data_IF_981917583195
#
_entry.id   IF_981917583195
#
_cell.length_a   1.000
_cell.length_b   1.000
_cell.length_c   1.000
_cell.angle_alpha   90.00
_cell.angle_beta   90.00
_cell.angle_gamma   90.00
#
_symmetry.space_group_name_H-M   'P 1'
#
loop_
_entity.id
_entity.type
_entity.pdbx_description
1 polymer ?
#
# COMPACT_ATOMS: atom_id res chain seq x y z
N UNK A 1 -10.38 -11.01 11.87
CA UNK A 1 -9.15 -11.08 11.69
C UNK A 1 -8.10 -9.92 11.40
N UNK A 2 -6.77 -9.37 11.32
CA UNK A 2 -6.74 -8.18 11.25
C UNK A 2 -6.36 -7.70 9.63
N UNK A 3 -6.49 -6.40 9.68
CA UNK A 3 -6.36 -6.01 8.15
C UNK A 3 -5.50 -4.69 8.12
N UNK A 4 -4.97 -4.51 6.72
CA UNK A 4 -4.32 -3.52 6.39
C UNK A 4 -4.47 -2.52 5.70
N UNK A 5 -5.04 -1.60 6.26
CA UNK A 5 -4.79 -0.52 4.96
C UNK A 5 -3.96 0.26 4.10
N UNK A 6 -3.65 0.18 2.92
CA UNK A 6 -2.47 0.14 2.47
C UNK A 6 -2.85 1.23 1.65
N UNK A 7 -2.39 2.62 1.41
CA UNK A 7 -2.29 2.88 0.20
C UNK A 7 -1.16 2.70 -0.73
N UNK A 8 -1.30 2.44 -2.14
CA UNK A 8 -0.40 1.92 -3.04
C UNK A 8 -0.18 3.28 -4.10
N UNK A 9 0.53 3.17 -4.57
CA UNK A 9 1.54 4.26 -5.37
C UNK A 9 1.62 3.46 -7.21
N UNK A 10 1.08 4.16 -7.79
CA UNK A 10 1.26 3.49 -9.40
C UNK A 10 2.46 4.19 -10.03
N UNK A 11 3.42 2.60 -10.34
CA UNK A 11 4.89 3.32 -10.38
C UNK A 11 4.95 2.89 -12.01
N UNK A 12 3.94 2.43 -12.80
CA UNK A 12 3.79 2.69 -14.13
C UNK A 12 3.33 3.65 -15.06
N UNK A 13 2.87 4.39 -13.98
CA UNK A 13 2.13 5.90 -15.10
C UNK A 13 2.16 7.07 -13.94
N UNK A 14 1.74 8.33 -14.63
CA UNK A 14 1.70 9.88 -13.31
C UNK A 14 2.81 9.59 -12.89
N UNK A 15 2.68 10.66 -11.70
CA UNK A 15 3.45 11.32 -10.80
C UNK A 15 4.17 10.93 -10.10
N UNK A 16 4.16 9.72 -9.87
CA UNK A 16 4.52 7.98 -8.90
C UNK A 16 5.19 7.54 -9.88
N UNK A 17 5.85 7.43 -11.04
CA UNK A 17 7.06 6.99 -11.61
C UNK A 17 8.26 7.67 -11.05
N UNK A 18 7.98 9.01 -10.88
CA UNK A 18 9.49 9.63 -10.16
C UNK A 18 9.17 8.81 -8.77
N UNK A 19 10.73 8.35 -8.50
CA UNK A 19 11.03 7.76 -6.91
C UNK A 19 10.87 8.77 -5.99
N UNK A 20 11.73 9.94 -6.34
CA UNK A 20 11.74 10.91 -5.85
C UNK A 20 10.43 12.06 -5.10
N UNK A 21 9.46 11.80 -5.93
CA UNK A 21 7.93 11.64 -5.62
C UNK A 21 7.07 10.83 -4.39
N UNK A 22 7.37 9.92 -4.91
CA UNK A 22 7.17 8.40 -4.14
C UNK A 22 7.82 8.87 -2.30
N UNK A 23 8.93 9.40 -2.37
CA UNK A 23 9.75 9.20 -1.19
C UNK A 23 8.83 10.78 -0.31
N UNK A 24 8.38 11.66 -1.37
CA UNK A 24 8.04 12.96 -0.49
C UNK A 24 6.77 12.35 -0.58
N UNK A 25 5.69 12.04 -0.92
CA UNK A 25 4.22 11.42 -0.96
C UNK A 25 4.26 10.10 0.71
N UNK A 26 4.97 9.64 0.45
CA UNK A 26 5.33 8.76 2.04
C UNK A 26 5.74 9.74 3.22
N UNK A 27 6.78 10.56 3.13
CA UNK A 27 6.91 11.76 4.04
C UNK A 27 6.16 12.45 4.72
N UNK A 28 5.17 12.93 3.90
CA UNK A 28 4.07 14.31 3.98
C UNK A 28 2.92 13.37 4.64
N UNK A 29 2.66 11.93 4.55
CA UNK A 29 1.72 11.25 5.89
C UNK A 29 1.87 11.16 7.18
N UNK A 30 1.52 11.57 7.88
CA UNK A 30 1.18 11.78 8.98
C UNK A 30 0.65 10.53 9.58
N UNK A 31 1.03 9.06 9.81
CA UNK A 31 0.18 7.64 10.26
C UNK A 31 -0.51 7.52 11.33
N UNK A 32 -0.23 8.40 12.88
CA UNK A 32 0.03 8.23 13.93
C UNK A 32 -1.38 9.46 14.03
N UNK A 33 -1.53 10.94 13.38
CA UNK A 33 -2.76 11.49 13.35
C UNK A 33 -3.70 10.41 12.60
N UNK A 34 -3.66 10.12 11.33
CA UNK A 34 -4.80 9.51 10.73
C UNK A 34 -5.11 8.13 11.64
N UNK A 35 -3.98 7.73 12.44
CA UNK A 35 -4.64 6.60 13.49
C UNK A 35 -5.67 6.86 14.76
N UNK A 36 -5.29 8.39 15.31
CA UNK A 36 -5.51 9.34 16.42
C UNK A 36 -6.90 9.20 15.93
N UNK A 37 -7.13 10.20 14.84
CA UNK A 37 -8.04 11.66 14.68
C UNK A 37 -9.25 10.49 14.26
N UNK A 38 -8.69 9.46 12.88
CA UNK A 38 -9.99 9.17 12.15
C UNK A 38 -10.03 7.64 12.43
N UNK A 39 -9.01 7.18 12.65
CA UNK A 39 -9.91 5.51 13.14
C UNK A 39 -10.11 5.94 15.64
N UNK A 40 -10.23 7.11 15.95
CA UNK A 40 -10.25 7.07 16.87
C UNK A 40 -9.79 6.15 18.57
N UNK A 41 -8.30 5.99 17.84
CA UNK A 41 -6.97 5.08 18.09
C UNK A 41 -7.71 4.01 18.16
N UNK A 42 -8.78 3.31 17.78
CA UNK A 42 -8.82 1.87 17.39
C UNK A 42 -8.36 1.31 16.21
N UNK A 43 -7.12 1.31 15.63
CA UNK A 43 -6.06 1.07 14.86
C UNK A 43 -5.04 1.27 15.36
N UNK A 44 -4.10 0.43 15.19
CA UNK A 44 -1.95 0.59 14.77
C UNK A 44 -1.66 1.14 14.07
N UNK A 45 -0.57 1.99 14.33
CA UNK A 45 0.24 2.06 12.92
C UNK A 45 1.31 1.75 12.20
N UNK A 46 0.82 1.06 10.63
CA UNK A 46 1.45 -0.20 10.47
C UNK A 46 2.82 0.37 9.96
N UNK A 47 3.48 -1.05 10.51
CA UNK A 47 5.44 -1.29 10.58
C UNK A 47 5.47 -2.18 9.48
N UNK A 48 4.80 -1.35 8.56
CA UNK A 48 4.90 -2.15 6.90
C UNK A 48 3.82 -2.65 6.95
N UNK A 49 3.79 -3.89 5.91
CA UNK A 49 2.76 -4.75 5.29
C UNK A 49 2.30 -6.23 6.41
N UNK A 50 3.60 -6.42 6.66
CA UNK A 50 2.69 -7.39 8.10
C UNK A 50 2.96 -6.34 8.86
N UNK A 51 2.00 -6.04 9.46
CA UNK A 51 1.80 -4.71 10.70
C UNK A 51 1.54 -5.65 11.75
N UNK A 52 1.70 -5.18 13.21
CA UNK A 52 1.78 -5.46 14.41
C UNK A 52 0.96 -6.21 14.71
N UNK A 53 -0.38 -6.91 14.55
CA UNK A 53 -1.06 -8.05 14.76
C UNK A 53 -0.53 -8.97 14.08
N UNK A 54 0.63 -9.07 13.36
CA UNK A 54 1.59 -10.30 12.85
C UNK A 54 2.76 -10.71 14.19
N UNK A 55 2.70 -11.02 15.42
CA UNK A 55 3.63 -10.74 16.04
C UNK A 55 5.35 -11.74 15.42
N UNK A 56 4.77 -12.72 15.08
CA UNK A 56 5.76 -13.28 14.08
C UNK A 56 6.54 -12.70 13.41
N UNK A 57 5.75 -11.93 12.82
CA UNK A 57 6.61 -10.97 11.85
C UNK A 57 7.56 -10.10 12.21
N UNK A 58 7.37 -9.59 13.31
CA UNK A 58 8.07 -8.62 14.11
C UNK A 58 9.29 -8.56 14.24
N UNK A 59 10.01 -10.19 14.21
CA UNK A 59 11.67 -10.07 14.26
C UNK A 59 12.30 -10.23 12.85
N UNK A 60 11.26 -10.26 11.71
CA UNK A 60 11.69 -10.54 10.51
C UNK A 60 12.03 -8.73 9.65
N UNK A 61 10.79 -8.02 10.62
CA UNK A 61 10.76 -6.84 9.95
C UNK A 61 12.26 -6.15 10.08
N UNK A 62 12.88 -5.95 8.65
CA UNK A 62 14.15 -5.18 8.93
C UNK A 62 14.06 -3.57 8.65
N UNK A 63 14.59 -2.80 9.23
CA UNK A 63 14.63 -1.23 8.58
C UNK A 63 14.97 -1.40 7.18
N UNK A 64 14.40 -0.61 6.37
CA UNK A 64 14.71 -0.29 5.34
C UNK A 64 15.05 0.92 5.02
N UNK A 65 16.45 1.48 4.26
CA UNK A 65 16.36 3.04 3.91
C UNK A 65 15.27 3.54 3.04
N UNK A 66 15.03 4.63 3.05
CA UNK A 66 13.99 5.47 1.80
C UNK A 66 14.84 6.10 0.97
N UNK A 67 14.05 6.14 0.13
CA UNK A 67 14.45 7.07 -1.15
C UNK A 67 14.72 8.59 -0.72
N UNK A 68 15.62 9.31 -1.47
CA UNK A 68 15.51 10.70 -1.46
C UNK A 68 14.45 11.30 -1.20
N UNK A 69 13.49 12.14 -0.80
CA UNK A 69 12.50 12.83 -0.82
C UNK A 69 13.02 14.28 -2.08
N UNK A 70 12.02 14.15 -3.24
CA UNK A 70 11.98 15.40 -4.06
C UNK A 70 11.04 16.24 -3.97
N UNK A 71 10.99 17.53 -4.43
CA UNK A 71 9.74 18.42 -4.24
C UNK A 71 9.08 18.60 -5.48
N UNK A 72 7.87 18.38 -4.95
CA UNK A 72 6.74 18.40 -5.77
C UNK A 72 6.66 19.95 -5.78
N UNK A 73 6.02 20.25 -7.58
CA UNK A 73 5.14 21.42 -7.90
C UNK A 73 4.13 21.45 -8.30
N UNK A 74 3.39 21.24 -7.70
CA UNK A 74 2.07 21.01 -7.94
C UNK A 74 1.26 19.99 -9.07
N UNK A 75 2.01 18.57 -9.07
CA UNK A 75 1.64 17.87 -9.80
C UNK A 75 0.47 17.10 -9.04
N UNK A 76 -0.62 16.94 -9.84
CA UNK A 76 -1.82 16.41 -9.23
C UNK A 76 -1.95 14.79 -9.44
N UNK A 77 -2.23 14.59 -8.51
CA UNK A 77 -2.62 12.86 -7.61
C UNK A 77 -4.12 12.40 -7.44
N UNK A 78 -4.35 11.70 -8.15
CA UNK A 78 -5.54 11.01 -7.58
C UNK A 78 -5.96 10.06 -6.88
N UNK A 79 -6.53 10.01 -6.18
CA UNK A 79 -6.73 9.34 -4.53
C UNK A 79 -7.74 8.21 -4.75
N UNK A 80 -7.77 6.94 -5.24
CA UNK A 80 -9.02 6.38 -5.66
C UNK A 80 -8.96 5.25 -4.18
N UNK A 81 -10.68 5.31 -3.72
CA UNK A 81 -11.02 4.60 -2.42
C UNK A 81 -12.42 4.14 -2.77
N UNK A 82 -13.07 3.19 -1.81
CA UNK A 82 -14.52 2.95 -1.86
C UNK A 82 -15.01 2.71 -0.21
N UNK A 83 -16.27 3.09 -0.67
CA UNK A 83 -17.30 3.36 0.11
C UNK A 83 -18.22 1.87 1.32
N UNK A 84 -17.52 0.86 1.00
CA UNK A 84 -18.35 -0.63 1.68
C UNK A 84 -17.41 -0.56 3.18
N UNK A 85 -16.00 0.09 2.99
CA UNK A 85 -15.55 0.49 4.51
C UNK A 85 -15.29 2.04 5.05
N UNK A 86 -16.35 2.37 6.37
CA UNK A 86 -16.80 3.68 6.59
C UNK A 86 -15.69 4.48 6.74
N UNK A 87 -14.15 3.72 7.08
CA UNK A 87 -13.11 4.95 7.30
C UNK A 87 -12.48 5.23 6.11
N UNK A 88 -12.64 4.65 5.29
CA UNK A 88 -11.55 5.15 3.74
C UNK A 88 -11.86 6.22 3.41
N UNK A 89 -13.74 6.54 3.00
CA UNK A 89 -13.69 7.92 2.59
C UNK A 89 -12.84 9.16 3.24
N UNK A 90 -12.69 9.17 4.59
CA UNK A 90 -12.54 9.84 5.66
C UNK A 90 -10.63 9.54 5.55
N UNK A 91 -10.19 8.82 5.71
CA UNK A 91 -8.70 8.10 5.21
C UNK A 91 -8.23 8.83 3.85
N UNK A 92 -8.81 9.21 2.83
CA UNK A 92 -8.84 9.25 1.79
C UNK A 92 -8.52 10.89 1.89
N UNK A 93 -9.48 11.84 2.67
CA UNK A 93 -9.72 12.92 2.97
C UNK A 93 -8.54 13.66 3.68
N UNK A 94 -8.20 12.84 5.17
CA UNK A 94 -6.97 12.83 5.85
C UNK A 94 -5.45 12.95 4.58
N UNK A 95 -5.71 11.95 3.70
CA UNK A 95 -4.29 12.05 2.45
C UNK A 95 -4.21 13.03 1.75
N UNK A 96 -5.53 13.63 1.24
CA UNK A 96 -5.89 14.70 0.45
C UNK A 96 -5.34 15.82 1.37
N UNK A 97 -5.41 16.13 2.45
CA UNK A 97 -4.50 17.11 3.13
C UNK A 97 -3.14 17.38 3.38
N UNK A 98 -2.68 15.96 3.56
CA UNK A 98 -1.51 15.67 3.94
C UNK A 98 -0.54 16.16 2.44
N UNK A 99 -0.99 15.31 1.68
CA UNK A 99 -0.44 15.69 0.16
C UNK A 99 -0.58 16.79 -0.02
N UNK A 100 -1.76 17.76 0.21
CA UNK A 100 -1.51 19.34 -0.23
C UNK A 100 -0.50 19.58 0.02
N UNK A 101 -0.93 19.60 1.78
CA UNK A 101 0.59 20.39 2.83
C UNK A 101 1.87 20.04 1.90
N UNK A 102 1.86 18.50 1.52
CA UNK A 102 3.23 18.74 0.68
C UNK A 102 2.82 19.03 -0.84
N UNK A 103 2.53 20.38 -0.96
CA UNK A 103 2.45 20.70 -2.53
C UNK A 103 1.97 20.30 -3.43
N UNK A 104 1.16 18.76 -3.25
CA UNK A 104 0.60 18.20 -4.61
C UNK A 104 -0.91 18.54 -4.37
N UNK A 105 -1.47 18.16 -5.83
CA UNK A 105 -2.85 19.03 -5.99
C UNK A 105 -3.72 17.35 -5.91
N UNK A 106 -4.14 17.25 -4.62
CA UNK A 106 -4.40 15.84 -4.46
C UNK A 106 -5.95 15.76 -4.54
N UNK A 107 -6.52 14.34 -5.53
CA UNK A 107 -8.22 14.70 -5.76
C UNK A 107 -8.29 13.28 -5.55
N UNK A 108 -9.45 13.09 -4.47
CA UNK A 108 -10.21 11.74 -3.88
C UNK A 108 -11.46 11.75 -4.75
N UNK A 109 -11.38 10.15 -4.99
CA UNK A 109 -12.34 9.29 -5.64
C UNK A 109 -13.06 8.72 -4.99
N UNK A 110 -13.94 8.45 -4.35
CA UNK A 110 -14.73 7.70 -3.81
C UNK A 110 -15.94 6.94 -4.43
N UNK A 111 -15.74 5.39 -4.92
CA UNK A 111 -16.83 5.18 -5.72
C UNK A 111 -17.70 3.60 -4.81
N UNK A 112 -18.30 2.66 -4.73
CA UNK A 112 -18.54 1.77 -4.96
C UNK A 112 -17.43 0.54 -5.06
N UNK A 113 -17.31 -0.42 -4.05
CA UNK A 113 -15.98 -1.26 -4.36
C UNK A 113 -16.55 -2.23 -5.85
N UNK A 114 -17.43 -2.87 -6.24
CA UNK A 114 -18.00 -2.66 -7.20
C UNK A 114 -17.16 -2.73 -8.82
N UNK A 115 -17.29 -1.46 -8.80
CA UNK A 115 -16.91 -0.10 -9.40
C UNK A 115 -15.50 0.19 -9.15
N UNK A 116 -15.05 -0.08 -8.52
CA UNK A 116 -13.67 0.57 -8.11
C UNK A 116 -12.19 -0.30 -8.39
N UNK A 117 -12.29 -1.49 -8.38
CA UNK A 117 -11.25 -2.53 -8.25
C UNK A 117 -10.96 -2.55 -9.44
N UNK A 118 -11.67 -3.13 -10.76
CA UNK A 118 -11.14 -3.48 -12.04
C UNK A 118 -10.40 -1.58 -12.80
N UNK A 119 -10.91 -0.62 -12.14
CA UNK A 119 -10.59 0.49 -12.08
C UNK A 119 -8.91 0.96 -11.29
N UNK A 120 -8.53 0.74 -10.16
CA UNK A 120 -7.59 0.12 -9.64
C UNK A 120 -6.64 -1.10 -10.18
N UNK A 121 -7.10 -1.56 -10.64
CA UNK A 121 -5.98 -2.80 -11.49
C UNK A 121 -5.49 -2.20 -12.94
N UNK A 122 -6.64 -1.22 -13.72
CA UNK A 122 -6.16 -0.89 -15.16
C UNK A 122 -4.75 0.04 -14.34
N UNK A 123 -5.08 0.64 -13.33
CA UNK A 123 -3.94 1.73 -12.85
C UNK A 123 -4.32 3.11 -12.79
N UNK A 124 -5.48 3.06 -12.77
CA UNK A 124 -6.37 4.40 -13.44
C UNK A 124 -5.77 5.76 -12.23
N UNK A 125 -5.83 4.98 -11.11
CA UNK A 125 -5.42 5.64 -9.86
C UNK A 125 -4.01 6.09 -9.86
N UNK A 126 -3.53 7.38 -9.04
CA UNK A 126 -2.21 7.52 -9.14
C UNK A 126 -1.79 6.81 -7.54
N UNK A 127 -2.89 6.91 -6.71
CA UNK A 127 -2.39 6.31 -5.01
C UNK A 127 -3.76 5.48 -4.35
N UNK A 128 -4.45 4.04 -5.25
CA UNK A 128 -5.62 3.72 -4.57
C UNK A 128 -5.61 3.55 -3.13
N UNK A 129 -5.79 3.70 -2.18
CA UNK A 129 -6.40 2.75 -0.89
C UNK A 129 -7.39 1.38 -0.69
N UNK A 130 -6.63 0.30 -0.41
CA UNK A 130 -7.35 -0.80 -0.44
C UNK A 130 -7.36 -1.34 1.07
N UNK A 131 -8.05 -2.15 1.48
CA UNK A 131 -8.41 -2.86 2.97
C UNK A 131 -8.08 -4.30 2.70
N UNK A 132 -6.74 -4.86 3.16
CA UNK A 132 -7.09 -6.39 2.38
C UNK A 132 -6.96 -7.12 4.14
N UNK A 133 -7.08 -8.54 4.31
CA UNK A 133 -6.74 -9.24 5.15
C UNK A 133 -5.72 -10.37 4.64
N UNK A 134 -4.29 -9.88 4.68
CA UNK A 134 -3.07 -10.16 4.39
C UNK A 134 -2.70 -12.13 4.69
N UNK A 135 -3.69 -12.65 5.84
CA UNK A 135 -4.12 -13.87 6.18
C UNK A 135 -4.64 -14.81 5.41
N UNK A 136 -6.02 -14.43 5.43
CA UNK A 136 -7.24 -15.01 4.89
C UNK A 136 -7.19 -14.69 3.00
N UNK A 137 -6.93 -13.87 2.47
CA UNK A 137 -7.58 -13.35 1.06
C UNK A 137 -6.65 -14.39 0.34
N UNK A 138 -5.63 -14.55 0.78
CA UNK A 138 -4.73 -14.80 -0.15
C UNK A 138 -4.04 -16.45 -0.38
N UNK A 139 -4.42 -17.26 0.92
CA UNK A 139 -4.07 -18.66 1.56
C UNK A 139 -2.46 -18.23 2.44
N UNK A 140 -2.44 -17.44 2.69
CA UNK A 140 -1.11 -16.56 4.15
C UNK A 140 -0.27 -15.46 3.43
N UNK A 141 0.86 -14.94 4.05
CA UNK A 141 1.35 -13.91 3.87
C UNK A 141 2.06 -13.30 2.33
N UNK A 142 2.65 -15.06 2.26
CA UNK A 142 3.50 -15.19 1.11
C UNK A 142 2.60 -14.80 -0.12
N UNK A 143 2.00 -15.23 -0.15
CA UNK A 143 0.57 -15.53 -1.06
C UNK A 143 0.40 -14.08 -1.64
N UNK A 144 -0.14 -13.52 -0.11
CA UNK A 144 -0.41 -11.95 -0.35
C UNK A 144 0.30 -11.17 -0.97
N UNK A 145 1.49 -11.00 -0.47
CA UNK A 145 2.65 -10.28 -1.30
C UNK A 145 3.03 -10.55 -2.74
N UNK A 146 3.08 -12.18 -3.02
CA UNK A 146 2.67 -12.32 -4.35
C UNK A 146 1.89 -11.48 -4.98
N UNK A 147 0.60 -11.59 -4.61
CA UNK A 147 -0.57 -11.36 -5.48
C UNK A 147 -0.60 -9.77 -5.29
N UNK A 148 0.47 -8.91 -4.71
CA UNK A 148 0.25 -7.46 -4.54
C UNK A 148 1.11 -7.11 -5.27
N UNK A 149 2.66 -7.25 -5.67
CA UNK A 149 3.97 -6.86 -6.04
C UNK A 149 4.40 -7.77 -6.80
N UNK A 150 4.23 -9.31 -6.96
CA UNK A 150 4.69 -9.48 -8.23
C UNK A 150 4.48 -8.93 -9.83
N UNK A 151 5.36 -8.54 -10.79
CA UNK A 151 4.69 -7.86 -11.75
C UNK A 151 3.63 -8.57 -12.82
N UNK A 152 3.55 -10.10 -12.67
CA UNK A 152 3.05 -11.27 -13.28
C UNK A 152 1.53 -11.09 -13.04
N UNK A 153 1.71 -10.80 -11.39
CA UNK A 153 -0.33 -10.97 -10.82
C UNK A 153 -0.87 -10.28 -11.30
N UNK A 154 -2.09 -10.72 -11.31
CA UNK A 154 -3.37 -9.84 -11.74
C UNK A 154 -3.73 -8.57 -10.66
N UNK A 155 -3.35 -8.95 -9.26
CA UNK A 155 -3.55 -7.93 -8.28
C UNK A 155 -2.28 -6.72 -7.94
N UNK A 156 -1.62 -7.07 -8.72
CA UNK A 156 -0.60 -5.86 -8.76
C UNK A 156 -0.95 -4.10 -9.05
N UNK A 157 -1.52 -3.93 -8.09
CA UNK A 157 -2.22 -2.55 -7.95
C UNK A 157 -1.10 -1.41 -8.11
N UNK A 158 0.21 -1.20 -7.67
CA UNK A 158 1.05 -0.20 -7.46
C UNK A 158 1.92 -0.64 -9.02
N UNK A 159 1.54 -1.51 -10.02
CA UNK A 159 2.39 -1.28 -11.65
C UNK A 159 3.34 -1.58 -11.34
N UNK A 160 4.13 -2.66 -10.67
CA UNK A 160 5.15 -3.00 -10.41
C UNK A 160 5.74 -3.63 -11.80
N UNK A 161 6.87 -3.13 -12.68
CA UNK A 161 7.64 -4.16 -13.77
C UNK A 161 8.76 -4.61 -13.89
N UNK A 162 9.45 -4.78 -12.48
CA UNK A 162 10.92 -5.17 -12.25
C UNK A 162 10.53 -6.29 -10.84
N UNK A 163 10.56 -7.22 -11.16
CA UNK A 163 10.19 -8.55 -10.28
C UNK A 163 11.47 -9.24 -9.42
N UNK A 164 11.59 -8.90 -8.49
CA UNK A 164 12.54 -9.90 -7.72
C UNK A 164 11.18 -10.24 -6.19
N UNK A 165 10.05 -10.84 -6.69
CA UNK A 165 9.25 -11.22 -5.79
C UNK A 165 8.54 -12.43 -6.63
N UNK A 166 9.50 -13.59 -6.87
CA UNK A 166 9.11 -14.66 -6.99
C UNK A 166 7.71 -15.45 -6.59
N UNK A 167 7.32 -16.53 -7.16
CA UNK A 167 5.87 -17.24 -6.40
C UNK A 167 6.34 -18.02 -5.22
N UNK A 168 6.19 -18.44 -4.32
CA UNK A 168 6.27 -18.84 -2.89
C UNK A 168 6.62 -20.66 -3.69
N UNK A 169 5.90 -21.22 -4.51
CA UNK A 169 6.00 -22.24 -4.81
C UNK A 169 7.60 -22.11 -6.34
N UNK A 170 8.02 -21.11 -6.68
CA UNK A 170 9.24 -21.01 -7.33
C UNK A 170 10.41 -20.62 -6.56
N UNK A 171 10.32 -20.67 -5.04
CA UNK A 171 11.76 -20.85 -5.07
C UNK A 171 12.05 -21.98 -4.50
N UNK A 172 13.35 -21.80 -5.01
CA UNK A 172 14.27 -23.12 -4.75
C UNK A 172 14.04 -23.77 -3.48
N UNK A 173 13.70 -25.20 -3.19
CA UNK A 173 13.64 -25.88 -1.92
C UNK A 173 15.19 -25.63 -1.66
N UNK A 174 15.70 -25.00 -0.74
CA UNK A 174 17.09 -25.26 0.15
C UNK A 174 16.90 -26.62 0.42
N UNK A 175 17.94 -27.17 -0.19
CA UNK A 175 17.95 -28.71 0.39
C UNK A 175 18.69 -28.34 2.10
N UNK A 176 18.83 -28.85 3.28
CA UNK A 176 19.41 -29.34 4.53
C UNK A 176 18.78 -28.26 5.58
N UNK A 177 17.66 -29.19 6.54
CA UNK A 177 18.07 -29.71 7.23
C UNK A 177 17.25 -30.85 7.62
N UNK A 178 18.26 -32.52 7.73
CA UNK A 178 17.02 -33.64 8.33
C UNK A 178 17.20 -33.54 9.68
N UNK A 179 16.37 -34.08 10.60
CA UNK A 179 16.16 -33.99 12.28
C UNK A 179 17.69 -34.94 12.50
N UNK A 180 17.86 -34.37 14.13
CA UNK A 180 18.71 -34.75 14.68
C UNK A 180 18.78 -36.72 14.94
#
# INVERSE_FOLDING_TARGET
MPRTNTRHLNTGKGVFKDASLRATARAAIDAEWIVNDVYEGRADVAEGLLGPALPWAAELRRHIGHGRAGKPTGQTVTIGTFTDRAELPEVAAALQQHLRKAVFKANPEVREYATIESVALAGVFDAPILSRATVLDSGGPAACLYSDFASDSSFNIPQLVEGRIVSPSQRPRSRGAGPP
#
